data_IF_165173482997
#
_entry.id   IF_165173482997
#
_cell.length_a   1.000
_cell.length_b   1.000
_cell.length_c   1.000
_cell.angle_alpha   90.00
_cell.angle_beta   90.00
_cell.angle_gamma   90.00
#
_symmetry.space_group_name_H-M   'P 1'
#
loop_
_entity.id
_entity.type
_entity.pdbx_description
1 polymer ?
#
# COMPACT_ATOMS: atom_id res chain seq x y z
N UNK A 1 26.29 12.68 -28.90
CA UNK A 1 25.77 12.61 -27.86
C UNK A 1 25.56 11.37 -27.59
N UNK A 2 26.69 10.64 -26.42
CA UNK A 2 27.08 9.72 -25.87
C UNK A 2 25.45 8.91 -25.39
N UNK A 3 25.03 7.62 -26.13
CA UNK A 3 24.00 6.97 -25.84
C UNK A 3 24.35 5.92 -25.02
N UNK A 4 25.44 5.48 -24.69
CA UNK A 4 25.68 4.23 -23.76
C UNK A 4 25.43 4.43 -22.39
N UNK A 5 24.82 3.54 -21.61
CA UNK A 5 23.84 3.25 -20.47
C UNK A 5 25.57 2.99 -19.13
N UNK A 6 26.39 2.72 -19.71
CA UNK A 6 27.83 2.46 -19.07
C UNK A 6 27.92 3.76 -18.18
N UNK A 7 28.17 4.94 -18.73
CA UNK A 7 28.67 6.67 -17.72
C UNK A 7 27.07 6.19 -17.00
N UNK A 8 26.07 5.88 -17.20
CA UNK A 8 24.57 5.88 -16.11
C UNK A 8 25.10 5.33 -15.15
N UNK A 9 25.38 3.69 -15.43
CA UNK A 9 25.46 2.88 -14.78
C UNK A 9 27.22 2.49 -14.12
N UNK A 10 27.88 3.50 -14.05
CA UNK A 10 29.15 3.48 -13.51
C UNK A 10 29.10 3.44 -11.91
N UNK A 11 29.47 2.39 -10.90
CA UNK A 11 29.29 2.69 -9.69
C UNK A 11 28.19 2.71 -9.13
N UNK A 12 27.39 1.95 -10.11
CA UNK A 12 26.15 1.52 -9.38
C UNK A 12 25.95 0.19 -9.77
N UNK A 13 26.47 -0.90 -9.18
CA UNK A 13 26.24 -2.08 -9.60
C UNK A 13 24.92 -2.99 -9.30
N UNK A 14 24.55 -3.48 -10.13
CA UNK A 14 23.25 -4.57 -9.83
C UNK A 14 23.92 -5.44 -8.90
N UNK A 15 22.76 -5.77 -8.24
CA UNK A 15 22.74 -7.17 -6.49
C UNK A 15 21.89 -8.19 -6.69
N UNK A 16 21.74 -9.23 -7.55
CA UNK A 16 20.72 -9.72 -7.48
C UNK A 16 19.82 -10.07 -6.02
N UNK A 17 18.64 -10.09 -5.97
CA UNK A 17 17.71 -9.90 -4.69
C UNK A 17 17.65 -8.81 -4.13
N UNK A 18 18.43 -7.39 -4.36
CA UNK A 18 18.31 -6.61 -4.06
C UNK A 18 17.92 -5.49 -5.02
N UNK A 19 16.75 -4.69 -4.37
CA UNK A 19 16.39 -3.82 -5.01
C UNK A 19 17.27 -2.40 -4.52
N UNK A 20 17.81 -1.64 -5.83
CA UNK A 20 19.01 -0.41 -5.27
C UNK A 20 18.06 0.75 -6.12
N UNK A 21 18.25 1.58 -5.50
CA UNK A 21 16.79 2.81 -6.11
C UNK A 21 17.57 4.30 -5.54
N UNK A 22 18.20 5.28 -6.62
CA UNK A 22 18.37 6.48 -6.52
C UNK A 22 17.59 7.46 -7.11
N UNK A 23 17.63 9.16 -6.64
CA UNK A 23 16.73 10.20 -6.82
C UNK A 23 17.94 10.84 -7.51
N UNK A 24 17.63 11.59 -8.62
CA UNK A 24 18.61 12.09 -9.75
C UNK A 24 17.39 13.34 -9.86
N UNK A 25 18.30 14.41 -10.05
CA UNK A 25 17.42 15.54 -11.40
C UNK A 25 17.81 15.40 -12.39
N UNK A 26 16.62 15.28 -13.54
CA UNK A 26 16.32 14.91 -15.06
C UNK A 26 16.73 16.41 -15.50
N UNK A 27 16.72 16.36 -16.76
CA UNK A 27 17.15 17.57 -17.97
C UNK A 27 16.27 18.31 -17.86
N UNK A 28 14.81 18.23 -17.45
CA UNK A 28 13.89 19.43 -17.19
C UNK A 28 13.74 19.87 -15.69
N UNK A 29 15.16 20.00 -14.96
CA UNK A 29 15.10 19.84 -13.15
C UNK A 29 14.07 19.67 -12.46
N UNK A 30 13.48 18.37 -13.25
CA UNK A 30 12.22 17.54 -12.17
C UNK A 30 13.53 16.63 -11.67
N UNK A 31 12.83 15.97 -10.46
CA UNK A 31 13.27 14.88 -9.59
C UNK A 31 13.16 13.50 -10.60
N UNK A 32 13.67 12.66 -10.73
CA UNK A 32 13.28 11.78 -11.16
C UNK A 32 13.63 10.41 -10.32
N UNK A 33 13.02 8.88 -10.18
CA UNK A 33 13.39 8.18 -9.56
C UNK A 33 13.89 7.51 -10.32
N UNK A 34 15.12 6.28 -9.84
CA UNK A 34 15.88 5.21 -10.86
C UNK A 34 16.37 4.31 -10.15
N UNK A 35 15.51 3.17 -11.04
CA UNK A 35 15.84 2.00 -9.79
C UNK A 35 16.30 0.90 -10.99
N UNK A 36 17.99 0.54 -10.49
CA UNK A 36 18.79 -0.87 -11.24
C UNK A 36 18.03 -2.17 -11.64
N UNK A 37 17.77 -2.15 -12.58
CA UNK A 37 17.57 -3.74 -12.95
C UNK A 37 18.95 -3.92 -13.61
N UNK A 38 18.77 -5.28 -13.93
CA UNK A 38 20.13 -6.81 -14.26
C UNK A 38 20.67 -5.30 -15.38
N UNK A 39 20.03 -5.33 -16.75
CA UNK A 39 20.96 -4.83 -17.93
C UNK A 39 20.88 -2.89 -17.97
N UNK A 40 19.98 -2.60 -17.18
CA UNK A 40 19.58 -1.62 -17.58
C UNK A 40 18.79 -0.45 -16.23
N UNK A 41 18.40 0.54 -16.28
CA UNK A 41 17.71 1.51 -15.33
C UNK A 41 16.37 1.47 -15.76
N UNK A 42 15.57 1.23 -14.72
CA UNK A 42 13.87 1.90 -14.95
C UNK A 42 14.06 3.33 -14.64
N UNK A 43 13.67 4.54 -14.98
CA UNK A 43 13.64 5.90 -14.57
C UNK A 43 12.24 6.26 -14.83
N UNK A 44 11.57 7.12 -13.78
CA UNK A 44 10.03 7.44 -13.71
C UNK A 44 9.82 8.43 -12.95
N UNK A 45 8.73 9.20 -13.61
CA UNK A 45 8.27 10.29 -12.78
C UNK A 45 8.14 10.46 -10.79
N UNK A 46 8.73 11.29 -10.30
CA UNK A 46 7.95 11.19 -8.90
C UNK A 46 6.71 11.17 -8.86
N UNK A 47 5.79 11.82 -9.86
CA UNK A 47 4.45 12.36 -9.55
C UNK A 47 3.86 12.07 -11.00
N UNK A 48 2.61 12.21 -11.10
CA UNK A 48 1.85 11.92 -12.20
C UNK A 48 2.11 10.44 -12.96
N UNK A 49 1.56 9.79 -14.41
CA UNK A 49 1.98 8.70 -14.44
C UNK A 49 3.64 8.66 -14.61
N UNK A 50 3.61 7.43 -13.96
CA UNK A 50 5.55 6.80 -14.51
C UNK A 50 5.87 7.43 -14.74
N UNK A 51 5.81 6.85 -16.57
CA UNK A 51 6.64 7.23 -17.84
C UNK A 51 6.40 8.56 -18.18
N UNK A 52 5.68 9.37 -17.53
CA UNK A 52 5.45 10.97 -17.80
C UNK A 52 4.36 11.29 -18.83
N UNK A 53 3.94 9.95 -19.29
CA UNK A 53 3.06 10.35 -20.62
C UNK A 53 1.60 10.50 -19.87
N UNK A 54 0.87 11.13 -21.05
CA UNK A 54 -0.63 11.58 -20.42
C UNK A 54 -1.38 11.01 -21.50
N UNK A 55 -2.53 9.89 -21.30
CA UNK A 55 -3.14 9.40 -21.94
C UNK A 55 -4.74 9.65 -21.79
N UNK A 56 -5.03 10.23 -23.28
CA UNK A 56 -6.19 11.22 -23.64
C UNK A 56 -6.33 12.72 -22.87
N UNK A 57 -4.95 13.31 -22.58
CA UNK A 57 -4.85 14.40 -22.07
C UNK A 57 -5.11 14.49 -20.66
N UNK A 58 -5.27 12.91 -19.94
CA UNK A 58 -5.61 13.16 -18.50
C UNK A 58 -4.22 12.47 -17.63
N UNK A 59 -4.29 12.58 -16.39
CA UNK A 59 -3.40 12.45 -15.91
C UNK A 59 -2.43 10.64 -16.16
N UNK A 60 -4.08 9.75 -15.64
CA UNK A 60 -3.52 8.36 -16.21
C UNK A 60 -4.50 8.17 -16.75
N UNK A 61 -4.87 6.60 -17.31
CA UNK A 61 -5.77 5.56 -17.80
C UNK A 61 -6.92 5.73 -16.85
N UNK A 62 -6.80 5.34 -15.50
CA UNK A 62 -7.41 5.28 -14.39
C UNK A 62 -8.00 6.40 -14.78
N UNK A 63 -7.87 7.80 -14.29
CA UNK A 63 -8.47 8.95 -14.56
C UNK A 63 -9.14 9.08 -15.48
N UNK A 64 -9.34 8.51 -16.98
CA UNK A 64 -9.29 8.52 -18.21
C UNK A 64 -11.21 7.47 -17.66
N UNK A 65 -10.77 6.31 -17.46
CA UNK A 65 -12.06 5.38 -17.20
C UNK A 65 -12.66 6.70 -16.10
N UNK A 66 -12.41 6.48 -14.92
CA UNK A 66 -13.50 7.52 -14.36
C UNK A 66 -14.36 8.55 -14.71
N UNK A 67 -13.29 9.35 -15.41
CA UNK A 67 -14.21 10.48 -16.24
C UNK A 67 -15.23 9.89 -17.26
N UNK A 68 -15.19 8.81 -17.55
CA UNK A 68 -15.98 7.62 -18.41
C UNK A 68 -16.89 7.82 -17.59
N UNK A 69 -16.96 7.12 -16.61
CA UNK A 69 -17.89 6.25 -15.67
C UNK A 69 -19.06 8.02 -14.41
N UNK A 70 -18.04 8.65 -14.88
CA UNK A 70 -18.85 10.02 -14.03
C UNK A 70 -20.03 10.29 -15.13
N UNK A 71 -19.08 10.53 -16.26
CA UNK A 71 -19.88 10.98 -17.67
C UNK A 71 -21.17 10.12 -17.84
N UNK A 72 -20.97 8.37 -17.79
CA UNK A 72 -22.14 7.72 -18.08
C UNK A 72 -23.30 8.02 -17.37
N UNK A 73 -22.81 7.82 -15.68
CA UNK A 73 -23.62 7.88 -14.25
C UNK A 73 -24.36 9.27 -14.44
N UNK A 74 -24.08 10.89 -15.25
CA UNK A 74 -24.83 11.96 -15.55
C UNK A 74 -25.70 11.52 -16.72
N UNK A 75 -25.16 10.84 -17.17
CA UNK A 75 -26.57 11.18 -18.32
C UNK A 75 -27.78 9.79 -18.78
N UNK A 76 -27.23 8.74 -17.89
CA UNK A 76 -28.00 7.29 -17.83
C UNK A 76 -28.46 7.20 -15.89
N UNK A 77 -28.28 8.14 -15.18
CA UNK A 77 -28.60 8.48 -13.68
C UNK A 77 -27.89 6.88 -12.92
N UNK A 78 -27.51 5.74 -13.55
CA UNK A 78 -26.70 4.79 -13.11
C UNK A 78 -25.48 4.18 -13.33
N UNK A 79 -24.50 3.42 -13.12
CA UNK A 79 -23.44 2.71 -13.61
C UNK A 79 -23.56 1.45 -14.11
N UNK A 80 -24.73 1.12 -14.03
CA UNK A 80 -25.25 -0.62 -14.41
C UNK A 80 -24.96 -0.88 -15.69
N UNK A 81 -24.49 -0.20 -16.94
CA UNK A 81 -24.14 -0.38 -18.20
C UNK A 81 -23.06 0.23 -18.48
N UNK A 82 -22.60 0.50 -17.55
CA UNK A 82 -20.80 1.11 -17.71
C UNK A 82 -19.98 -0.20 -17.91
N UNK A 83 -19.42 -0.36 -18.93
CA UNK A 83 -18.05 -1.92 -19.13
C UNK A 83 -17.28 -0.82 -19.85
N UNK A 84 -15.82 -1.92 -19.51
CA UNK A 84 -14.63 -1.84 -19.89
C UNK A 84 -14.31 -3.01 -20.81
N UNK A 85 -13.95 -2.73 -22.10
CA UNK A 85 -13.24 -3.50 -22.79
C UNK A 85 -11.96 -4.44 -22.18
N UNK A 86 -11.93 -5.77 -23.03
CA UNK A 86 -10.93 -6.36 -21.93
C UNK A 86 -9.21 -5.83 -22.38
N UNK A 87 -9.75 -4.44 -23.63
CA UNK A 87 -8.53 -3.61 -24.30
C UNK A 87 -8.22 -2.74 -22.39
N UNK A 88 -9.59 -2.03 -22.54
CA UNK A 88 -9.30 -1.09 -21.46
C UNK A 88 -8.95 -1.38 -19.75
N UNK A 89 -9.14 -2.78 -19.67
CA UNK A 89 -8.91 -3.45 -18.83
C UNK A 89 -7.16 -4.04 -18.71
N UNK A 90 -6.86 -4.59 -19.80
CA UNK A 90 -5.35 -5.05 -20.21
C UNK A 90 -4.59 -3.47 -20.23
N UNK A 91 -4.54 -2.65 -20.72
CA UNK A 91 -3.97 -1.37 -20.00
C UNK A 91 -4.15 -0.57 -19.11
N UNK A 92 -5.40 -0.48 -17.99
CA UNK A 92 -5.15 -0.74 -17.05
C UNK A 92 -4.22 -1.34 -16.31
N UNK A 93 -4.35 -2.47 -16.45
CA UNK A 93 -3.04 -3.92 -16.25
C UNK A 93 -1.63 -3.25 -16.46
N UNK A 94 -1.27 -2.72 -17.54
CA UNK A 94 -0.15 -2.38 -17.60
C UNK A 94 0.12 -1.27 -16.89
N UNK A 95 -0.85 -0.15 -16.97
CA UNK A 95 -0.40 1.27 -16.01
C UNK A 95 -0.68 0.58 -14.18
N UNK A 96 -0.86 0.03 -13.75
CA UNK A 96 -0.69 -0.71 -12.72
C UNK A 96 0.75 -0.95 -12.33
N UNK A 97 1.08 -1.83 -13.34
CA UNK A 97 2.06 -2.06 -13.03
C UNK A 97 3.26 -0.98 -13.49
N UNK A 98 2.91 0.08 -13.94
CA UNK A 98 4.23 0.79 -13.60
C UNK A 98 4.11 1.73 -12.46
N UNK A 99 2.73 1.84 -11.87
CA UNK A 99 2.69 2.36 -10.70
C UNK A 99 3.51 1.89 -9.30
N UNK A 100 2.95 0.07 -9.71
CA UNK A 100 4.04 -1.55 -8.49
C UNK A 100 5.27 -0.77 -9.16
N UNK A 101 5.95 0.04 -9.79
CA UNK A 101 7.65 -0.27 -10.28
C UNK A 101 7.97 1.22 -9.00
N UNK A 102 7.21 2.45 -9.17
CA UNK A 102 6.97 3.49 -9.26
C UNK A 102 7.14 3.11 -6.94
N UNK A 103 5.77 2.55 -6.66
CA UNK A 103 6.02 2.60 -4.93
C UNK A 103 6.74 1.44 -4.65
N UNK A 104 7.02 0.74 -5.33
CA UNK A 104 8.59 -0.48 -4.80
C UNK A 104 9.53 0.48 -4.74
N UNK A 105 10.12 1.27 -5.41
CA UNK A 105 10.88 2.28 -5.11
C UNK A 105 11.20 3.36 -4.21
N UNK A 106 9.99 3.88 -4.26
CA UNK A 106 9.31 4.74 -3.27
C UNK A 106 9.72 4.28 -1.71
N UNK A 107 9.38 2.56 -1.75
CA UNK A 107 9.40 2.43 -0.37
C UNK A 107 10.27 2.25 -0.03
N UNK A 108 11.47 2.13 -0.76
CA UNK A 108 13.18 1.57 -0.81
C UNK A 108 13.94 3.15 -0.30
N UNK A 109 13.01 3.87 -0.92
CA UNK A 109 13.41 5.33 -0.52
C UNK A 109 13.03 5.82 0.96
N UNK A 110 12.34 5.38 1.49
CA UNK A 110 11.07 5.65 2.51
C UNK A 110 10.00 7.08 2.49
N UNK A 111 10.10 7.10 1.01
CA UNK A 111 8.84 8.10 0.65
C UNK A 111 7.40 7.63 0.55
N UNK A 112 7.23 7.11 1.76
CA UNK A 112 5.79 6.67 2.60
C UNK A 112 4.33 7.96 1.55
N UNK A 113 4.46 8.27 1.61
CA UNK A 113 3.44 9.71 0.74
C UNK A 113 3.32 9.13 -0.74
N UNK A 114 4.17 8.58 -1.43
CA UNK A 114 4.20 8.21 -2.37
C UNK A 114 3.39 6.92 -2.25
N UNK A 115 4.43 6.45 -1.63
CA UNK A 115 3.59 4.91 -1.69
C UNK A 115 1.68 4.67 -1.26
N UNK A 116 1.57 5.44 -0.47
CA UNK A 116 0.34 5.47 0.14
C UNK A 116 -1.13 5.85 -1.63
N UNK A 117 -0.42 6.88 -1.79
CA UNK A 117 -0.88 7.41 -3.32
C UNK A 117 -0.56 6.48 -4.36
N UNK A 118 0.06 5.69 -4.69
CA UNK A 118 0.45 4.73 -5.57
C UNK A 118 -0.48 3.31 -5.44
N UNK A 119 -0.41 3.08 -4.19
CA UNK A 119 -0.84 1.51 -3.62
C UNK A 119 -2.81 1.96 -3.41
N UNK A 120 -3.28 2.90 -3.20
CA UNK A 120 -4.68 3.73 -3.02
C UNK A 120 -5.11 3.46 -4.58
N UNK A 121 -4.31 4.07 -5.45
CA UNK A 121 -4.21 4.33 -7.06
C UNK A 121 -4.85 3.22 -7.49
N UNK A 122 -4.00 2.02 -7.18
CA UNK A 122 -3.69 1.19 -7.60
C UNK A 122 -5.29 -0.32 -7.40
N UNK A 123 -5.48 -0.14 -6.24
CA UNK A 123 -6.89 -0.36 -5.57
C UNK A 123 -7.91 0.11 -6.20
N UNK A 124 -8.00 1.36 -6.47
CA UNK A 124 -8.84 1.68 -7.17
C UNK A 124 -9.05 1.08 -8.98
N UNK A 125 -7.91 0.60 -9.31
CA UNK A 125 -7.58 0.06 -10.70
C UNK A 125 -8.42 -1.73 -10.45
N UNK A 126 -8.33 -2.10 -9.42
CA UNK A 126 -8.50 -3.48 -9.12
C UNK A 126 -10.35 -3.23 -9.05
N UNK A 127 -10.78 -2.48 -7.99
CA UNK A 127 -11.98 -2.18 -8.17
C UNK A 127 -12.83 -2.27 -9.10
N UNK A 128 -12.28 -1.28 -10.22
CA UNK A 128 -12.83 -0.80 -11.58
C UNK A 128 -13.21 -1.67 -12.36
N UNK A 129 -11.65 -2.67 -12.62
CA UNK A 129 -11.82 -3.82 -13.35
C UNK A 129 -12.70 -4.82 -13.00
N UNK A 130 -12.87 -5.02 -11.40
CA UNK A 130 -13.70 -6.02 -11.10
C UNK A 130 -14.93 -5.79 -11.30
N UNK A 131 -15.48 -4.61 -10.89
CA UNK A 131 -16.66 -4.03 -11.29
C UNK A 131 -17.64 -3.79 -12.90
N UNK A 132 -16.11 -3.76 -13.54
CA UNK A 132 -16.51 -3.15 -14.62
C UNK A 132 -16.27 -3.59 -16.26
N UNK A 133 -15.41 -4.73 -16.40
CA UNK A 133 -14.39 -5.30 -16.93
C UNK A 133 -15.55 -6.24 -17.38
N UNK A 134 -15.80 -6.67 -19.40
CA UNK A 134 -16.62 -7.05 -19.53
C UNK A 134 -16.67 -8.90 -19.46
N UNK A 135 -15.45 -9.11 -20.03
CA UNK A 135 -14.91 -10.44 -19.68
C UNK A 135 -14.59 -11.30 -18.11
N UNK A 136 -15.43 -11.81 -17.40
CA UNK A 136 -14.68 -12.53 -16.28
C UNK A 136 -13.44 -12.81 -16.08
N UNK A 137 -12.35 -13.17 -17.21
CA UNK A 137 -11.45 -13.22 -16.71
C UNK A 137 -10.64 -12.01 -16.07
N UNK A 138 -10.87 -10.76 -17.17
CA UNK A 138 -10.67 -9.57 -16.94
C UNK A 138 -11.46 -8.69 -15.16
N UNK A 139 -12.10 -9.18 -14.78
CA UNK A 139 -12.57 -9.09 -13.78
C UNK A 139 -11.60 -9.40 -12.65
N UNK A 140 -11.50 -11.38 -12.77
CA UNK A 140 -10.61 -11.77 -11.58
C UNK A 140 -9.11 -11.60 -11.99
N UNK A 141 -8.44 -10.77 -12.85
CA UNK A 141 -6.98 -10.94 -13.05
C UNK A 141 -6.05 -10.40 -12.48
N UNK A 142 -6.97 -9.10 -11.79
CA UNK A 142 -6.14 -8.26 -10.79
C UNK A 142 -6.02 -9.12 -9.08
N UNK A 143 -7.31 -9.47 -9.12
CA UNK A 143 -7.59 -9.62 -8.06
C UNK A 143 -6.29 -10.62 -6.71
N UNK A 144 -5.83 -11.40 -7.25
CA UNK A 144 -4.71 -12.18 -6.78
C UNK A 144 -3.57 -10.98 -5.54
N UNK A 145 -3.44 -9.46 -6.44
CA UNK A 145 -2.62 -8.72 -6.20
C UNK A 145 -3.10 -7.91 -5.23
N UNK A 146 -4.48 -7.77 -5.05
CA UNK A 146 -5.58 -6.93 -4.00
C UNK A 146 -4.58 -7.08 -2.56
N UNK A 147 -4.70 -8.33 -1.75
CA UNK A 147 -3.66 -8.35 -0.52
C UNK A 147 -2.71 -8.17 -0.30
N UNK A 148 -1.86 -8.14 -1.52
CA UNK A 148 -0.17 -7.30 -1.06
C UNK A 148 -0.59 -5.60 -1.54
N UNK A 149 -0.85 -5.04 -2.16
CA UNK A 149 -1.19 -3.68 -2.80
C UNK A 149 -1.94 -3.27 -1.32
N UNK A 150 -3.19 -4.03 -0.67
CA UNK A 150 -3.32 -3.51 0.65
C UNK A 150 -2.40 -2.90 1.40
N UNK A 151 -1.63 -4.68 1.93
CA UNK A 151 -0.72 -4.66 2.95
C UNK A 151 0.29 -3.50 2.46
N UNK A 152 0.95 -3.07 1.64
CA UNK A 152 1.80 -2.03 1.07
C UNK A 152 1.22 -0.16 1.61
N UNK A 153 -0.19 -0.67 1.42
CA UNK A 153 -0.82 0.77 0.87
C UNK A 153 -0.88 1.11 2.72
N UNK A 154 -1.57 -0.08 3.74
CA UNK A 154 -1.48 0.15 5.13
C UNK A 154 0.06 0.28 5.69
N UNK A 155 1.06 -0.36 5.27
CA UNK A 155 2.25 0.14 5.75
C UNK A 155 2.66 1.44 5.42
N UNK A 156 2.32 1.53 4.29
CA UNK A 156 3.07 3.32 4.23
C UNK A 156 2.15 4.79 5.20
N UNK A 157 0.65 4.20 5.33
CA UNK A 157 0.28 4.47 5.87
C UNK A 157 0.60 4.62 7.97
N UNK A 158 0.78 3.80 8.11
CA UNK A 158 1.36 3.39 9.72
C UNK A 158 2.61 4.26 9.55
N UNK A 159 3.58 4.25 8.63
CA UNK A 159 4.93 4.78 8.71
C UNK A 159 4.99 6.28 8.58
N UNK A 160 3.60 6.79 8.17
CA UNK A 160 3.47 8.50 7.61
C UNK A 160 2.87 8.26 9.37
N UNK A 161 2.00 7.72 10.11
CA UNK A 161 1.65 8.32 11.17
C UNK A 161 2.97 8.01 12.38
N UNK A 162 3.53 7.43 12.14
CA UNK A 162 4.96 7.12 12.92
C UNK A 162 6.02 8.03 12.94
N UNK A 163 6.17 9.02 11.71
CA UNK A 163 6.58 9.58 11.16
C UNK A 163 6.15 11.29 11.89
N UNK A 164 5.00 11.33 12.28
CA UNK A 164 4.31 12.39 13.30
C UNK A 164 4.20 12.13 14.36
N UNK A 165 5.22 11.08 14.69
CA UNK A 165 4.65 10.50 16.23
C UNK A 165 3.60 10.15 16.87
N UNK A 166 2.73 9.59 15.80
CA UNK A 166 1.23 9.22 16.37
C UNK A 166 1.61 7.80 16.14
N UNK A 167 2.02 7.21 17.22
CA UNK A 167 2.23 5.73 17.58
C UNK A 167 0.96 5.11 17.84
N UNK A 168 -0.06 5.69 18.16
CA UNK A 168 -1.47 4.67 18.45
C UNK A 168 -2.49 4.61 17.50
N UNK A 169 -2.56 5.90 16.98
CA UNK A 169 -2.89 6.09 15.17
C UNK A 169 -2.18 4.88 14.60
N UNK A 170 -0.84 4.74 13.81
CA UNK A 170 0.08 3.93 13.00
C UNK A 170 -0.53 2.56 13.95
N UNK A 171 -0.16 1.83 15.02
CA UNK A 171 -1.69 0.91 15.92
C UNK A 171 -2.82 1.04 15.27
N UNK A 172 -3.76 1.35 15.13
CA UNK A 172 -5.06 1.37 14.67
C UNK A 172 -5.15 1.14 13.35
N UNK A 173 -4.25 1.76 12.47
CA UNK A 173 -4.32 1.30 10.76
C UNK A 173 -3.93 0.02 10.85
N UNK A 174 -2.72 -0.48 11.45
CA UNK A 174 -2.15 -1.95 11.23
C UNK A 174 -3.08 -3.26 11.88
N UNK A 175 -3.73 -2.21 12.76
CA UNK A 175 -5.02 -3.39 13.52
C UNK A 175 -6.07 -3.25 12.30
N UNK A 176 -6.97 -2.32 11.48
CA UNK A 176 -7.64 -2.56 10.89
C UNK A 176 -7.26 -2.80 9.53
N UNK A 177 -5.94 -3.10 8.92
CA UNK A 177 -5.60 -3.50 7.87
C UNK A 177 -5.35 -4.65 7.71
N UNK A 178 -5.18 -5.31 9.43
CA UNK A 178 -5.64 -7.00 9.43
C UNK A 178 -6.98 -7.16 9.45
N UNK A 179 -7.76 -6.50 9.68
CA UNK A 179 -9.32 -6.90 10.07
C UNK A 179 -9.68 -6.95 8.42
N UNK A 180 -9.24 -5.90 7.89
CA UNK A 180 -9.64 -5.90 6.18
C UNK A 180 -9.43 -6.90 5.38
N UNK A 181 -8.19 -7.11 5.45
CA UNK A 181 -8.07 -8.57 4.85
C UNK A 181 -8.67 -9.96 5.34
N UNK A 182 -8.70 -10.16 6.55
CA UNK A 182 -9.18 -11.30 7.02
C UNK A 182 -10.71 -10.85 6.82
N UNK A 183 -11.05 -9.76 6.95
CA UNK A 183 -13.35 -9.72 6.25
C UNK A 183 -13.03 -10.48 4.81
N UNK A 184 -12.12 -9.31 4.15
CA UNK A 184 -12.17 -9.67 2.39
C UNK A 184 -12.21 -11.14 1.71
N UNK A 185 -11.39 -12.09 3.26
CA UNK A 185 -10.99 -13.41 2.43
C UNK A 185 -11.41 -14.39 3.10
N UNK A 186 -12.35 -14.45 4.39
CA UNK A 186 -12.67 -15.31 5.75
C UNK A 186 -13.28 -16.24 4.57
N UNK A 187 -14.28 -16.01 3.82
CA UNK A 187 -14.75 -17.05 3.02
C UNK A 187 -14.69 -18.06 1.81
N UNK A 188 -13.56 -17.11 1.33
CA UNK A 188 -12.48 -17.87 0.70
C UNK A 188 -11.31 -19.24 1.20
N UNK A 189 -11.93 -20.17 0.96
CA UNK A 189 -10.96 -21.54 1.80
C UNK A 189 -9.86 -22.21 0.81
N UNK A 190 -9.82 -21.95 -0.41
CA UNK A 190 -9.34 -22.12 -1.87
C UNK A 190 -7.78 -21.16 -1.61
N UNK A 191 -8.19 -19.63 -0.85
CA UNK A 191 -6.84 -18.45 -0.99
C UNK A 191 -6.21 -18.14 -0.16
N UNK A 192 -5.50 -19.10 0.64
CA UNK A 192 -4.65 -18.51 1.43
C UNK A 192 -3.37 -17.86 0.97
N UNK A 193 -3.13 -16.84 -0.06
CA UNK A 193 -2.38 -16.34 -0.54
C UNK A 193 -2.06 -15.07 0.40
N UNK A 194 -2.97 -14.48 1.14
CA UNK A 194 -3.20 -13.40 2.18
C UNK A 194 -2.58 -13.22 3.02
N UNK A 195 -2.76 -14.60 4.15
CA UNK A 195 -2.49 -14.37 5.06
C UNK A 195 -0.63 -14.23 5.48
N UNK A 196 0.22 -14.46 4.26
CA UNK A 196 1.67 -14.08 4.49
C UNK A 196 1.47 -12.44 4.31
N UNK A 197 0.59 -11.57 4.01
CA UNK A 197 0.16 -10.08 4.13
C UNK A 197 -0.37 -10.08 4.98
N UNK A 198 -1.06 -9.96 5.70
CA UNK A 198 -1.89 -10.11 7.26
C UNK A 198 -0.79 -10.31 8.29
N UNK A 199 0.33 -11.51 8.49
CA UNK A 199 1.34 -11.76 8.98
C UNK A 199 2.63 -10.75 8.82
N UNK A 200 2.61 -10.49 7.44
CA UNK A 200 3.80 -8.73 7.60
C UNK A 200 2.90 -7.79 8.64
N UNK A 201 1.31 -7.73 8.36
CA UNK A 201 1.15 -6.46 9.32
C UNK A 201 0.73 -6.87 10.53
N UNK A 202 0.77 -8.18 11.06
CA UNK A 202 1.05 -8.44 12.46
C UNK A 202 2.28 -8.05 13.00
N UNK A 203 3.56 -8.60 11.80
CA UNK A 203 4.77 -8.21 12.49
C UNK A 203 4.83 -6.59 12.52
N UNK A 204 4.33 -5.94 11.55
CA UNK A 204 4.26 -4.47 12.15
C UNK A 204 3.84 -3.96 12.98
N UNK A 205 2.53 -4.35 13.09
CA UNK A 205 2.13 -3.78 14.78
C UNK A 205 2.79 -4.50 15.84
N UNK A 206 3.23 -5.58 15.80
CA UNK A 206 4.44 -5.88 17.06
C UNK A 206 5.43 -4.80 17.18
N UNK A 207 5.68 -4.26 15.93
CA UNK A 207 7.07 -3.46 15.89
C UNK A 207 6.37 -1.75 16.70
N UNK A 208 4.97 -1.73 16.14
CA UNK A 208 4.91 -0.41 16.82
C UNK A 208 4.24 -0.59 18.16
N UNK A 209 3.94 -1.39 18.63
CA UNK A 209 3.91 -1.77 19.91
C UNK A 209 4.99 -1.28 21.03
N UNK A 210 6.42 -1.77 20.43
CA UNK A 210 7.49 -1.92 21.22
C UNK A 210 7.94 -0.64 21.10
N UNK A 211 7.54 0.30 20.26
CA UNK A 211 7.66 1.50 20.06
C UNK A 211 7.30 2.50 21.24
N UNK A 212 6.39 2.15 21.66
CA UNK A 212 5.14 2.61 22.38
C UNK A 212 5.95 2.32 24.12
N UNK A 213 5.74 3.32 24.96
CA UNK A 213 6.03 3.51 26.28
C UNK A 213 5.34 2.22 26.98
N UNK A 214 5.74 1.74 28.38
CA UNK A 214 5.70 -0.08 28.43
C UNK A 214 4.28 0.66 29.25
N UNK A 215 4.05 1.46 29.67
CA UNK A 215 2.26 2.28 30.37
C UNK A 215 1.62 2.46 29.68
N UNK A 216 1.65 2.49 28.05
CA UNK A 216 0.76 3.15 27.19
C UNK A 216 -0.56 1.92 27.27
N UNK A 217 -1.85 2.29 27.39
CA UNK A 217 -2.78 1.91 26.82
C UNK A 217 -3.02 0.33 26.74
N UNK A 218 -2.29 0.63 24.95
CA UNK A 218 -2.39 -0.26 23.68
C UNK A 218 -1.24 -1.36 24.02
N UNK A 219 0.18 -1.15 24.39
CA UNK A 219 0.89 -1.80 24.89
C UNK A 219 0.46 -2.90 26.13
N UNK A 220 -0.20 -2.07 27.00
CA UNK A 220 -0.51 -3.00 28.30
C UNK A 220 -1.62 -4.01 28.08
N UNK A 221 -2.72 -3.84 26.77
CA UNK A 221 -3.55 -4.38 26.25
C UNK A 221 -3.02 -5.47 25.66
N UNK A 222 -1.95 -5.89 24.86
CA UNK A 222 -1.44 -6.32 24.16
C UNK A 222 -0.95 -7.49 25.11
N UNK A 223 -0.16 -6.99 25.93
CA UNK A 223 0.64 -7.89 27.26
C UNK A 223 -0.69 -8.55 27.53
N UNK A 224 -1.77 -7.76 27.90
CA UNK A 224 -3.24 -8.43 28.53
C UNK A 224 -3.37 -9.93 27.97
N UNK A 225 -3.47 -9.74 26.71
CA UNK A 225 -4.14 -10.49 25.55
C UNK A 225 -3.12 -11.63 25.70
N UNK A 226 -1.83 -11.45 25.20
CA UNK A 226 -0.22 -12.67 24.99
C UNK A 226 -0.41 -13.13 26.86
N UNK A 227 -0.88 -12.67 27.97
CA UNK A 227 -0.55 -13.66 29.00
C UNK A 227 -2.17 -14.33 29.39
N UNK A 228 -3.11 -14.03 29.28
CA UNK A 228 -4.16 -14.54 28.48
C UNK A 228 -4.05 -15.93 27.49
N UNK A 229 -3.62 -15.53 26.66
CA UNK A 229 -3.74 -16.67 25.48
C UNK A 229 -2.43 -17.92 26.25
N UNK A 230 -1.24 -17.43 26.80
CA UNK A 230 -0.34 -18.23 27.44
C UNK A 230 -0.58 -19.02 29.15
N UNK A 231 -2.13 -18.92 29.90
CA UNK A 231 -2.85 -19.45 30.93
C UNK A 231 -2.08 -18.35 32.04
N UNK A 232 -1.07 -17.56 31.78
CA UNK A 232 -0.20 -16.51 32.73
C UNK A 232 -1.65 -15.34 33.10
N UNK A 233 -2.69 -16.31 34.50
CA UNK A 233 -3.44 -15.72 35.02
C UNK A 233 -3.06 -14.56 36.11
N UNK A 234 -1.86 -14.64 36.45
CA UNK A 234 -1.37 -14.12 37.69
C UNK A 234 -0.92 -12.71 37.10
N UNK A 235 -0.30 -12.59 35.59
CA UNK A 235 0.16 -11.47 35.00
C UNK A 235 -0.77 -10.75 34.19
N UNK A 236 -1.80 -11.50 33.76
CA UNK A 236 -2.97 -10.96 33.25
C UNK A 236 -4.16 -10.27 34.28
N UNK A 237 -3.66 -10.16 35.60
CA UNK A 237 -4.55 -9.76 36.32
C UNK A 237 -3.72 -8.30 37.11
N UNK A 238 -2.61 -8.37 36.84
CA UNK A 238 -1.64 -7.30 37.21
C UNK A 238 -2.00 -6.75 36.34
N UNK A 239 -2.00 -6.74 34.73
CA UNK A 239 -2.12 -5.70 33.49
C UNK A 239 -3.07 -5.25 33.92
N UNK A 240 -4.37 -5.78 34.07
CA UNK A 240 -6.19 -5.95 34.06
C UNK A 240 -5.98 -4.55 35.62
N UNK A 241 -4.91 -4.55 36.13
CA UNK A 241 -5.33 -3.45 37.87
C UNK A 241 -4.64 -2.39 36.61
N UNK A 242 -3.66 -2.20 35.89
CA UNK A 242 -2.61 -1.24 35.80
C UNK A 242 -3.80 -0.52 34.76
N UNK A 243 -4.80 -1.06 33.57
CA UNK A 243 -5.06 -0.85 33.38
C UNK A 243 -6.63 -0.34 33.96
N UNK A 244 -6.83 -0.51 34.88
CA UNK A 244 -8.65 -0.10 35.37
C UNK A 244 -7.85 1.29 35.98
N UNK A 245 -6.90 0.91 36.89
CA UNK A 245 -6.72 2.41 37.67
C UNK A 245 -6.26 3.64 36.79
N UNK A 246 -6.26 3.32 35.69
CA UNK A 246 -5.78 4.71 34.80
C UNK A 246 -6.92 5.53 34.13
N UNK A 247 -8.42 4.42 34.35
CA UNK A 247 -9.57 4.89 33.60
C UNK A 247 -10.18 5.80 34.79
N UNK A 248 -9.56 5.70 36.19
CA UNK A 248 -10.21 6.22 37.25
C UNK A 248 -9.58 7.45 37.62
N UNK A 249 -8.34 7.94 36.51
CA UNK A 249 -7.78 9.18 36.67
C UNK A 249 -8.05 9.85 35.36
N UNK A 250 -9.23 10.75 35.40
CA UNK A 250 -9.76 12.02 34.20
C UNK A 250 -8.31 13.21 34.67
N UNK A 251 -7.35 13.04 33.31
CA UNK A 251 -6.48 14.76 32.98
C UNK A 251 -7.21 15.26 34.07
N UNK A 252 -6.46 15.63 34.90
CA UNK A 252 -6.79 17.57 35.83
C UNK A 252 -5.97 18.14 34.67
N UNK A 253 -6.94 18.44 34.04
CA UNK A 253 -6.18 20.40 33.35
C UNK A 253 -5.27 20.72 33.56
#
# INVERSE_FOLDING_TARGET
>A
MIRDLRTILEGWNFEPGKISVRKIVGRDGREKIQTRIDLGVLQMECTGRPDGLRPHGCESLLEYQEQRLRGHVAVSGTDQDFLLSSEDCRDLRHEAYLYYQRYLSSYVLEEFAGVERDTARNLRVIDLCARYGVAERDRALLQPQRAYVMMMHVRAQAQLALARDHAEEALQIADQGVADLERQYVDDEEDDSWLREADTLRVLRREILEKLPEDAPARLQSELERALATEDYERAAELRDRLSGRRQCPSRT
#
